data_IF_860397019598
#
_entry.id   IF_860397019598
#
_cell.length_a   1.000
_cell.length_b   1.000
_cell.length_c   1.000
_cell.angle_alpha   90.00
_cell.angle_beta   90.00
_cell.angle_gamma   90.00
#
_symmetry.space_group_name_H-M   'P 1'
#
loop_
_entity.id
_entity.type
_entity.pdbx_description
1 polymer ?
#
# COMPACT_ATOMS: atom_id res chain seq x y z
N UNK A 1 -18.22 17.52 -4.37
CA UNK A 1 -18.22 16.20 -4.77
C UNK A 1 -17.36 15.26 -3.81
N UNK A 2 -18.25 14.12 -3.62
CA UNK A 2 -17.77 13.36 -2.60
C UNK A 2 -16.41 12.86 -2.94
N UNK A 3 -15.37 12.91 -2.36
CA UNK A 3 -14.21 12.23 -2.99
C UNK A 3 -14.05 10.62 -2.18
N UNK A 4 -13.90 9.52 -2.95
CA UNK A 4 -14.10 8.01 -2.63
C UNK A 4 -13.13 8.04 -1.27
N UNK A 5 -13.45 7.21 -0.52
CA UNK A 5 -12.28 6.45 0.71
C UNK A 5 -11.78 5.79 -0.19
N UNK A 6 -10.14 5.90 0.12
CA UNK A 6 -9.51 4.61 -0.17
C UNK A 6 -8.33 4.01 0.66
N UNK A 7 -7.81 3.01 0.48
CA UNK A 7 -6.86 2.69 1.66
C UNK A 7 -5.40 2.07 0.66
N UNK A 8 -4.28 2.52 0.65
CA UNK A 8 -2.94 2.29 0.13
C UNK A 8 -2.19 1.23 0.99
N UNK A 9 -1.84 0.48 0.92
CA UNK A 9 -0.74 -0.25 2.08
C UNK A 9 0.00 -0.79 1.00
N UNK A 10 1.60 -0.12 1.30
CA UNK A 10 2.94 -0.67 1.03
C UNK A 10 3.47 -1.76 2.25
N UNK A 11 4.20 -2.73 1.57
CA UNK A 11 4.16 -4.23 2.20
C UNK A 11 5.81 -3.35 3.04
N UNK A 12 6.12 -4.23 3.01
CA UNK A 12 7.96 -4.30 3.32
C UNK A 12 8.93 -4.92 2.82
N UNK A 13 10.21 -5.25 2.55
CA UNK A 13 11.02 -6.35 2.74
C UNK A 13 10.92 -7.82 2.42
N UNK A 14 11.09 -7.93 1.46
CA UNK A 14 11.15 -9.85 1.21
C UNK A 14 9.26 -10.07 1.19
N UNK A 15 8.67 -9.19 1.09
CA UNK A 15 7.32 -9.24 1.04
C UNK A 15 6.46 -8.76 -0.38
N UNK A 16 5.02 -9.35 -0.23
CA UNK A 16 4.15 -9.31 -1.45
C UNK A 16 2.94 -8.82 -1.00
N UNK A 17 1.91 -8.59 -1.39
CA UNK A 17 0.93 -7.58 -1.67
C UNK A 17 0.36 -9.28 -0.75
N UNK A 18 0.20 -10.33 -1.11
CA UNK A 18 -0.14 -11.22 -0.46
C UNK A 18 0.46 -11.75 0.86
N UNK A 19 1.19 -11.15 1.69
CA UNK A 19 1.88 -11.77 2.59
C UNK A 19 0.83 -11.10 4.13
N UNK A 20 1.45 -11.82 5.04
CA UNK A 20 0.62 -11.68 6.40
C UNK A 20 -0.45 -11.06 6.37
N UNK A 21 -0.63 -10.29 6.79
CA UNK A 21 -1.75 -9.67 7.22
C UNK A 21 -2.85 -8.85 5.96
N UNK A 22 -1.93 -8.34 5.09
CA UNK A 22 -2.58 -7.17 3.83
C UNK A 22 -3.93 -8.15 3.04
N UNK A 23 -3.73 -9.70 3.28
CA UNK A 23 -5.00 -9.55 2.55
C UNK A 23 -6.07 -9.50 3.35
N UNK A 24 -6.21 -9.42 4.65
CA UNK A 24 -7.48 -9.70 5.90
C UNK A 24 -7.47 -8.36 6.20
N UNK A 25 -6.60 -7.18 6.83
CA UNK A 25 -7.20 -5.81 6.03
C UNK A 25 -7.99 -5.44 5.33
N UNK A 26 -7.09 -5.64 4.04
CA UNK A 26 -7.54 -5.27 2.40
C UNK A 26 -8.81 -5.88 2.61
N UNK A 27 -9.41 -6.59 2.92
CA UNK A 27 -10.87 -7.44 2.78
C UNK A 27 -11.60 -6.37 4.21
N UNK A 28 -11.15 -6.54 5.19
CA UNK A 28 -11.57 -5.79 6.15
C UNK A 28 -12.25 -3.80 5.72
N UNK A 29 -11.15 -3.39 5.02
CA UNK A 29 -11.51 -2.01 5.06
C UNK A 29 -12.53 -2.09 3.75
N UNK A 30 -11.98 -3.26 2.44
CA UNK A 30 -12.87 -2.94 1.71
C UNK A 30 -14.77 -3.57 2.30
N UNK A 31 -14.95 -4.20 3.06
CA UNK A 31 -16.10 -3.72 3.74
C UNK A 31 -16.92 -2.51 4.44
N UNK A 32 -15.72 -1.91 4.86
CA UNK A 32 -15.74 -0.60 5.36
C UNK A 32 -16.31 0.49 4.16
N UNK A 33 -16.04 -0.35 2.99
CA UNK A 33 -16.55 0.93 2.03
C UNK A 33 -14.97 1.69 1.01
N UNK A 34 -14.00 0.80 1.44
CA UNK A 34 -12.66 1.62 0.84
C UNK A 34 -12.28 1.04 -0.19
N UNK A 35 -11.98 1.73 -0.86
CA UNK A 35 -11.24 0.77 -2.54
C UNK A 35 -9.81 0.77 -1.80
N UNK A 36 -8.87 -0.47 -1.98
CA UNK A 36 -7.96 -0.81 -1.69
C UNK A 36 -6.87 -1.21 -2.63
N UNK A 37 -5.92 -0.84 -2.38
CA UNK A 37 -4.28 -0.93 -3.05
C UNK A 37 -3.41 -1.29 -2.47
N UNK A 38 -3.02 -2.64 -3.20
CA UNK A 38 -1.99 -3.38 -2.45
C UNK A 38 -0.89 -3.66 -3.43
N UNK A 39 -0.10 -2.54 -3.99
CA UNK A 39 0.75 -3.15 -5.11
C UNK A 39 1.91 -4.07 -4.72
N UNK A 40 2.50 -4.69 -5.98
CA UNK A 40 3.77 -5.05 -5.52
C UNK A 40 4.64 -4.17 -5.88
N UNK A 41 5.75 -4.13 -4.87
CA UNK A 41 7.39 -3.23 -4.67
C UNK A 41 7.88 -4.23 -5.74
N UNK A 42 8.42 -3.37 -6.06
CA UNK A 42 10.04 -3.93 -7.49
C UNK A 42 10.78 -4.22 -6.39
N UNK A 43 11.72 -5.38 -6.88
CA UNK A 43 12.57 -5.87 -6.04
C UNK A 43 12.58 -5.85 -4.71
N UNK A 44 11.89 -6.12 -4.00
CA UNK A 44 11.46 -6.94 -2.66
C UNK A 44 12.38 -7.16 -1.39
N UNK A 45 13.36 -8.24 -2.16
CA UNK A 45 14.20 -9.04 -1.23
C UNK A 45 15.37 -7.54 -0.99
N UNK A 46 15.63 -6.56 -2.52
CA UNK A 46 17.20 -6.02 -2.26
C UNK A 46 16.03 -4.16 -2.39
N UNK A 47 15.54 -3.97 -1.24
CA UNK A 47 14.94 -2.60 -1.76
C UNK A 47 15.66 -1.20 -2.62
N UNK A 48 14.85 -1.30 -3.62
CA UNK A 48 15.60 0.36 -3.73
C UNK A 48 14.48 1.76 -4.51
N UNK A 49 14.96 2.38 -3.43
CA UNK A 49 13.71 3.81 -3.03
C UNK A 49 13.48 4.72 -4.71
N UNK A 50 14.54 4.47 -5.36
CA UNK A 50 14.25 4.80 -6.92
C UNK A 50 13.51 4.40 -7.72
N UNK A 51 13.29 3.02 -7.93
CA UNK A 51 12.16 2.00 -8.55
C UNK A 51 11.04 1.69 -7.63
N UNK A 52 10.93 1.68 -6.09
CA UNK A 52 9.99 1.51 -5.40
C UNK A 52 8.69 3.00 -5.51
N UNK A 53 9.79 3.91 -5.17
CA UNK A 53 9.18 5.44 -5.20
C UNK A 53 8.19 5.70 -6.54
N UNK A 54 8.31 5.11 -7.38
CA UNK A 54 7.30 5.49 -8.54
C UNK A 54 6.12 4.76 -8.42
N UNK A 55 6.39 3.16 -7.92
CA UNK A 55 5.33 2.57 -8.41
C UNK A 55 4.22 3.09 -6.93
N UNK A 56 4.40 2.82 -5.59
CA UNK A 56 4.16 3.89 -4.14
C UNK A 56 3.40 5.52 -4.98
N UNK A 57 4.09 6.06 -5.78
CA UNK A 57 3.25 7.31 -6.09
C UNK A 57 2.08 7.08 -7.12
N UNK A 58 2.11 6.16 -7.58
CA UNK A 58 1.29 5.69 -8.82
C UNK A 58 -0.15 5.46 -8.33
N UNK A 59 -0.24 5.20 -7.01
CA UNK A 59 -1.74 5.23 -6.44
C UNK A 59 -2.62 6.33 -6.32
N UNK A 60 -3.74 6.43 -5.96
CA UNK A 60 -4.70 7.49 -6.06
C UNK A 60 -4.57 8.12 -4.51
N UNK A 61 -4.17 9.56 -4.49
CA UNK A 61 -3.72 9.62 -2.98
C UNK A 61 -4.88 11.35 -3.12
N UNK A 62 -5.75 10.64 -2.10
CA UNK A 62 -6.49 12.46 -1.86
C UNK A 62 -6.82 12.24 -0.16
N UNK A 63 -7.63 13.48 0.48
CA UNK A 63 -7.91 13.43 1.80
C UNK A 63 -8.14 12.61 2.89
N UNK A 64 -8.93 11.56 1.93
CA UNK A 64 -9.41 10.70 2.66
C UNK A 64 -8.12 9.49 2.35
N UNK A 65 -7.36 9.43 1.93
CA UNK A 65 -6.67 8.38 1.63
C UNK A 65 -6.04 7.28 3.45
N UNK A 66 -6.18 6.37 3.21
CA UNK A 66 -5.28 5.81 4.65
C UNK A 66 -4.10 5.08 3.92
N UNK A 67 -3.08 5.59 4.41
CA UNK A 67 -1.54 5.26 3.86
C UNK A 67 -1.06 3.95 5.03
N UNK A 68 -0.88 2.95 4.61
CA UNK A 68 -0.37 1.68 5.34
C UNK A 68 0.94 1.00 5.12
N UNK A 69 2.09 1.52 5.93
CA UNK A 69 3.76 0.89 5.97
C UNK A 69 4.00 0.08 6.54
N UNK A 70 3.86 -1.23 5.87
CA UNK A 70 4.69 -2.63 6.71
C UNK A 70 6.00 -2.09 6.64
N UNK A 71 6.53 -2.36 7.89
CA UNK A 71 8.22 -2.50 8.24
C UNK A 71 9.31 -0.91 7.39
N UNK A 72 9.86 -1.49 6.27
CA UNK A 72 10.36 -0.91 5.53
C UNK A 72 9.54 0.24 4.44
N UNK A 73 8.68 -0.34 4.04
CA UNK A 73 7.07 0.26 3.69
C UNK A 73 6.93 1.27 4.05
N UNK A 74 6.99 1.55 5.58
CA UNK A 74 6.64 2.59 6.09
C UNK A 74 8.02 4.03 6.81
N UNK A 75 9.01 3.50 6.27
CA UNK A 75 10.56 4.29 6.55
C UNK A 75 10.75 4.89 4.84
N UNK A 76 10.71 4.70 3.78
CA UNK A 76 10.94 4.91 2.37
C UNK A 76 9.95 6.17 1.91
N UNK A 77 8.95 6.90 2.49
CA UNK A 77 8.01 7.58 1.75
C UNK A 77 7.79 8.08 3.01
#
# INVERSE_FOLDING_TARGET
MNQSKNAIILHGTGCSPDSYWFPSISKHLSRLGYDVWVPQLPDPEFPDLSKQLPVALSGIYNENTILIGHSSGGHSF
#
